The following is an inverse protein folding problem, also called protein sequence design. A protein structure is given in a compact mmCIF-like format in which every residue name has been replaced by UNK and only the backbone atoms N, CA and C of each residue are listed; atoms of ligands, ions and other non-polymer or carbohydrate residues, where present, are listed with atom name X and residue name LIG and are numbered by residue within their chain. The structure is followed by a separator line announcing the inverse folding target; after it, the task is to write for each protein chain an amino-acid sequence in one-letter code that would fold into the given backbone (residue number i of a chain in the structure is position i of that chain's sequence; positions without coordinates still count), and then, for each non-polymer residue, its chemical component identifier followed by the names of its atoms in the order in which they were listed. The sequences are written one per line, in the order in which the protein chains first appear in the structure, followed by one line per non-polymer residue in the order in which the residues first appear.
data_IF_331806998810
#
_entry.id   IF_331806998810
#
_cell.length_a   1.000
_cell.length_b   1.000
_cell.length_c   1.000
_cell.angle_alpha   90.00
_cell.angle_beta   90.00
_cell.angle_gamma   90.00
#
_symmetry.space_group_name_H-M   'P 1'
#
loop_
_entity.id
_entity.type
_entity.pdbx_description
1 polymer ?
#
# COMPACT_ATOMS: atom_id res chain seq x y z
N UNK A 1 -31.00 34.50 -45.76
CA UNK A 1 -30.05 33.27 -46.38
C UNK A 1 -28.72 34.51 -46.01
N UNK A 2 -28.75 34.48 -44.60
CA UNK A 2 -27.53 34.93 -44.02
C UNK A 2 -26.71 33.78 -43.66
N UNK A 3 -25.45 33.79 -43.82
CA UNK A 3 -24.26 33.20 -43.73
C UNK A 3 -23.52 33.81 -42.10
N UNK A 4 -23.56 33.65 -41.11
CA UNK A 4 -22.91 34.01 -40.29
C UNK A 4 -21.28 32.82 -40.18
N UNK A 5 -20.45 33.87 -40.93
CA UNK A 5 -19.03 33.43 -40.61
C UNK A 5 -18.30 33.36 -39.41
N UNK A 6 -18.31 31.94 -38.64
CA UNK A 6 -17.49 32.03 -37.65
C UNK A 6 -16.10 32.44 -37.69
N UNK A 7 -15.82 33.43 -36.81
CA UNK A 7 -14.20 33.65 -36.72
C UNK A 7 -13.31 32.75 -36.34
N UNK A 8 -12.21 32.03 -37.25
CA UNK A 8 -11.54 30.93 -36.87
C UNK A 8 -10.13 31.94 -36.44
N UNK A 9 -10.26 31.39 -35.30
CA UNK A 9 -9.20 31.88 -33.74
C UNK A 9 -8.05 30.96 -33.96
N UNK A 10 -7.30 31.69 -34.71
CA UNK A 10 -5.86 30.99 -34.87
C UNK A 10 -5.33 31.10 -33.64
N UNK A 11 -5.02 29.77 -33.34
CA UNK A 11 -4.25 29.72 -31.83
C UNK A 11 -2.91 30.02 -32.07
N UNK A 12 -2.51 31.10 -32.41
CA UNK A 12 -1.09 31.70 -32.40
C UNK A 12 -0.66 31.50 -30.78
N UNK A 13 -0.27 30.50 -30.03
CA UNK A 13 -0.06 30.51 -28.41
C UNK A 13 1.36 31.10 -28.64
N UNK A 14 2.05 32.22 -28.09
CA UNK A 14 3.30 32.58 -28.43
C UNK A 14 4.17 31.43 -27.84
N UNK A 15 5.07 30.54 -28.29
CA UNK A 15 6.20 29.83 -27.75
C UNK A 15 7.03 30.80 -27.02
N UNK A 16 6.94 31.03 -26.03
CA UNK A 16 8.10 31.59 -24.58
C UNK A 16 9.06 30.95 -24.84
N UNK A 17 9.80 31.41 -25.60
CA UNK A 17 11.32 30.57 -25.95
C UNK A 17 12.01 31.31 -24.11
N UNK A 18 11.62 30.06 -23.45
CA UNK A 18 12.55 30.34 -21.96
C UNK A 18 13.78 30.80 -22.07
N UNK A 19 14.09 31.91 -21.59
CA UNK A 19 16.01 31.93 -21.42
C UNK A 19 16.78 31.35 -21.04
N UNK A 20 17.58 30.62 -22.20
CA UNK A 20 18.71 29.85 -22.21
C UNK A 20 19.07 29.63 -20.29
N UNK A 21 19.21 30.37 -19.73
CA UNK A 21 19.51 30.68 -18.19
C UNK A 21 19.00 29.91 -17.21
N UNK A 22 17.71 30.09 -17.33
CA UNK A 22 16.58 29.65 -16.71
C UNK A 22 16.46 27.53 -17.22
N UNK A 23 16.70 27.49 -18.28
CA UNK A 23 16.83 26.50 -18.73
C UNK A 23 17.95 25.17 -18.01
N UNK A 24 19.26 25.99 -17.94
CA UNK A 24 20.61 25.64 -17.24
C UNK A 24 19.73 25.69 -15.89
N UNK A 25 19.45 26.28 -15.70
CA UNK A 25 19.45 26.36 -13.64
C UNK A 25 18.50 25.27 -13.64
N UNK A 26 17.20 24.98 -14.53
CA UNK A 26 16.14 23.94 -14.57
C UNK A 26 17.33 22.41 -14.41
N UNK A 27 17.97 22.82 -15.26
CA UNK A 27 18.67 21.25 -15.28
C UNK A 27 19.98 20.58 -14.52
N UNK A 28 20.43 21.56 -14.14
CA UNK A 28 21.07 22.07 -12.77
C UNK A 28 20.49 21.54 -11.79
N UNK A 29 19.69 22.28 -11.22
CA UNK A 29 18.81 21.74 -10.28
C UNK A 29 17.86 20.17 -10.11
N UNK A 30 17.63 19.79 -11.52
CA UNK A 30 17.21 18.46 -11.78
C UNK A 30 18.33 17.72 -11.61
N UNK A 31 19.49 17.55 -12.53
CA UNK A 31 20.61 16.89 -12.18
C UNK A 31 20.74 16.77 -10.76
N UNK A 32 21.25 17.94 -9.90
CA UNK A 32 21.46 17.82 -8.49
C UNK A 32 21.03 17.13 -7.28
N UNK A 33 19.33 17.22 -7.75
CA UNK A 33 18.43 16.64 -6.87
C UNK A 33 18.50 15.11 -7.39
N UNK A 34 18.78 14.40 -8.91
CA UNK A 34 19.17 13.36 -9.05
C UNK A 34 20.07 12.82 -8.70
N UNK A 35 21.14 13.46 -8.34
CA UNK A 35 21.83 12.22 -7.76
C UNK A 35 21.86 12.51 -6.47
N UNK A 36 21.60 13.86 -5.90
CA UNK A 36 20.99 13.32 -4.22
C UNK A 36 20.39 12.20 -3.74
N UNK A 37 19.34 11.80 -5.13
CA UNK A 37 18.23 10.83 -4.71
C UNK A 37 18.87 9.40 -5.04
N UNK A 38 20.02 9.42 -6.43
CA UNK A 38 20.56 8.37 -6.50
C UNK A 38 21.42 7.84 -5.50
N UNK A 39 21.94 9.06 -4.93
CA UNK A 39 23.27 8.57 -4.46
C UNK A 39 23.13 7.38 -2.90
N UNK A 40 22.31 7.34 -2.59
CA UNK A 40 21.81 6.08 -1.64
C UNK A 40 21.47 4.68 -2.14
N UNK A 41 21.30 5.02 -3.54
CA UNK A 41 20.81 3.67 -3.95
C UNK A 41 22.17 2.91 -4.39
N UNK A 42 23.24 4.22 -4.84
CA UNK A 42 24.33 3.95 -5.52
C UNK A 42 25.25 2.99 -3.80
N UNK A 43 25.48 3.65 -2.93
CA UNK A 43 26.18 3.65 -2.03
C UNK A 43 25.76 2.35 -1.70
N UNK A 44 24.41 1.88 -1.68
CA UNK A 44 24.17 0.70 -1.13
C UNK A 44 24.63 -0.63 -1.85
N UNK A 45 24.25 -0.38 -3.31
CA UNK A 45 24.85 -1.07 -4.42
C UNK A 45 26.55 -1.13 -4.21
N UNK A 46 26.92 -0.63 -4.16
CA UNK A 46 28.55 -0.14 -3.69
C UNK A 46 29.16 -1.30 -2.50
N UNK A 47 28.18 -1.27 -1.89
CA UNK A 47 28.17 -1.74 -0.09
C UNK A 47 28.28 -3.49 -0.46
N UNK A 48 27.37 -3.79 -1.38
CA UNK A 48 26.61 -4.87 -1.23
C UNK A 48 27.84 -6.03 -2.17
N UNK A 49 28.78 -5.09 -2.89
CA UNK A 49 30.05 -5.65 -3.45
C UNK A 49 31.46 -5.42 -2.46
N UNK A 50 31.43 -5.09 -1.48
CA UNK A 50 32.56 -5.38 -0.66
C UNK A 50 32.41 -6.45 0.41
N UNK A 51 33.23 -7.34 -0.38
CA UNK A 51 33.08 -8.89 0.48
C UNK A 51 34.48 -8.85 1.40
N UNK A 52 35.40 -7.69 1.52
CA UNK A 52 36.05 -7.62 3.05
C UNK A 52 35.78 -6.63 3.86
N UNK A 53 35.54 -7.32 5.19
CA UNK A 53 35.47 -6.23 6.49
C UNK A 53 36.09 -4.95 6.71
N UNK A 54 37.19 -4.97 6.29
CA UNK A 54 38.22 -3.85 5.85
C UNK A 54 37.70 -2.86 5.48
N UNK A 55 37.31 -3.03 4.20
CA UNK A 55 36.95 -2.05 2.94
C UNK A 55 35.78 -1.34 4.10
N UNK A 56 35.13 -1.69 5.10
CA UNK A 56 33.81 -0.99 5.64
C UNK A 56 34.48 0.49 6.48
N UNK A 57 36.02 0.66 6.95
CA UNK A 57 36.35 1.48 7.72
C UNK A 57 36.70 2.37 6.59
N UNK A 58 37.09 2.15 5.29
CA UNK A 58 37.66 3.52 4.53
C UNK A 58 36.73 3.72 3.75
N UNK A 59 36.27 5.10 3.13
CA UNK A 59 35.69 5.39 2.23
C UNK A 59 35.89 5.10 0.59
N UNK A 60 36.14 3.94 0.68
CA UNK A 60 36.18 3.14 -0.83
C UNK A 60 34.65 3.58 -1.55
N UNK A 61 34.51 4.44 -2.28
CA UNK A 61 33.90 4.50 -3.61
C UNK A 61 33.37 3.85 -5.14
N UNK A 62 34.44 3.88 -5.32
CA UNK A 62 34.99 3.64 -6.75
C UNK A 62 34.75 1.85 -6.81
N UNK A 63 34.21 0.90 -7.09
CA UNK A 63 34.29 -0.31 -7.75
C UNK A 63 35.11 -0.10 -8.96
N UNK A 64 36.32 -1.46 -8.81
CA UNK A 64 37.79 -1.52 -10.04
C UNK A 64 38.73 -0.53 -9.68
N UNK A 65 38.44 0.59 -8.79
CA UNK A 65 39.30 1.81 -8.52
C UNK A 65 40.10 1.21 -6.93
N UNK A 66 39.04 1.87 -6.05
CA UNK A 66 39.20 1.37 -4.63
C UNK A 66 38.85 0.07 -4.08
N UNK A 67 38.81 -0.98 -5.09
CA UNK A 67 39.04 -2.32 -4.33
C UNK A 67 38.06 -3.23 -5.48
N UNK A 68 38.48 -4.25 -5.05
CA UNK A 68 37.74 -5.54 -5.74
C UNK A 68 36.22 -5.96 -5.64
N UNK A 69 35.25 -5.73 -6.47
CA UNK A 69 34.05 -6.32 -6.25
C UNK A 69 34.28 -7.53 -6.06
N UNK A 70 33.17 -8.08 -4.74
CA UNK A 70 33.62 -9.20 -4.71
C UNK A 70 31.77 -9.95 -4.86
N UNK A 71 31.24 -10.95 -4.58
CA UNK A 71 30.09 -11.56 -4.84
C UNK A 71 29.60 -12.54 -3.35
N UNK A 72 30.54 -12.30 -2.83
CA UNK A 72 30.77 -12.85 -1.05
C UNK A 72 29.28 -12.84 -0.46
N UNK A 73 28.76 -11.23 -0.61
CA UNK A 73 27.56 -10.77 0.33
C UNK A 73 26.33 -11.91 -0.63
N UNK A 74 26.45 -11.55 -1.58
CA UNK A 74 25.22 -12.36 -2.65
C UNK A 74 24.99 -13.88 -2.16
N UNK A 75 26.47 -14.79 -2.60
CA UNK A 75 26.31 -16.02 -2.63
C UNK A 75 25.58 -16.61 -0.73
N UNK A 76 26.26 -15.53 -0.15
CA UNK A 76 25.89 -15.73 1.46
C UNK A 76 24.58 -15.44 1.78
N UNK A 77 23.81 -14.60 1.03
CA UNK A 77 22.52 -14.53 1.64
C UNK A 77 21.79 -15.39 0.57
N UNK A 78 22.01 -16.14 -0.46
CA UNK A 78 21.31 -16.95 -1.70
C UNK A 78 21.61 -18.73 -1.12
N UNK A 79 23.30 -19.05 -0.28
CA UNK A 79 23.57 -19.90 -0.39
C UNK A 79 23.11 -20.34 1.51
N UNK A 80 23.55 -19.47 2.24
CA UNK A 80 23.31 -19.53 4.00
C UNK A 80 21.99 -19.32 4.75
N UNK A 81 21.36 -18.09 3.92
CA UNK A 81 20.26 -18.17 3.83
C UNK A 81 19.33 -18.91 3.30
N UNK A 82 19.69 -20.40 2.63
CA UNK A 82 18.97 -21.66 1.93
C UNK A 82 17.30 -21.93 2.06
N UNK A 83 17.43 -21.79 3.14
CA UNK A 83 15.86 -22.12 3.94
C UNK A 83 14.76 -20.72 3.99
N UNK A 84 15.02 -19.92 3.98
CA UNK A 84 14.20 -18.95 4.21
C UNK A 84 14.09 -17.67 3.74
N UNK A 85 15.21 -17.15 2.84
CA UNK A 85 15.18 -16.00 1.46
C UNK A 85 13.91 -15.92 0.42
N UNK A 86 13.69 -17.29 -0.42
CA UNK A 86 13.11 -17.62 -1.33
C UNK A 86 11.33 -17.73 -0.61
N UNK A 87 11.69 -18.34 0.71
CA UNK A 87 10.07 -18.36 1.70
C UNK A 87 9.53 -17.31 2.16
N UNK A 88 10.45 -16.24 2.30
CA UNK A 88 9.89 -14.95 2.60
C UNK A 88 9.60 -14.09 1.73
N UNK A 89 10.23 -14.49 0.35
CA UNK A 89 10.38 -13.89 -0.65
C UNK A 89 8.96 -14.06 -1.45
N UNK A 90 8.40 -15.26 -1.53
CA UNK A 90 7.04 -15.78 -1.59
C UNK A 90 6.02 -15.62 -0.74
N UNK A 91 6.25 -15.65 0.75
CA UNK A 91 5.52 -14.98 1.66
C UNK A 91 4.99 -13.38 1.02
N UNK A 92 6.08 -12.51 1.14
CA UNK A 92 6.03 -11.25 0.50
C UNK A 92 5.15 -10.76 -0.38
N UNK A 93 5.41 -11.80 -1.48
CA UNK A 93 4.44 -11.92 -3.08
C UNK A 93 3.11 -12.12 -2.44
N UNK A 94 2.91 -13.49 -1.87
CA UNK A 94 1.75 -14.07 -1.74
C UNK A 94 0.48 -12.62 -0.73
N UNK A 95 1.19 -12.03 0.20
CA UNK A 95 0.68 -11.15 0.91
C UNK A 95 0.39 -10.02 0.03
N UNK A 96 1.51 -9.23 -0.14
CA UNK A 96 1.46 -7.63 -1.11
C UNK A 96 0.42 -8.49 -2.16
N UNK A 97 0.74 -8.78 -2.71
CA UNK A 97 -0.71 -9.34 -4.12
C UNK A 97 -1.91 -9.75 -3.97
N UNK A 98 -2.11 -10.31 -2.20
CA UNK A 98 -3.22 -10.82 -2.56
C UNK A 98 -3.83 -9.41 -1.81
N UNK A 99 -3.20 -8.44 -0.71
CA UNK A 99 -3.87 -7.51 -0.16
C UNK A 99 -4.20 -6.06 -0.75
N UNK A 100 -3.47 -6.20 -1.58
CA UNK A 100 -3.47 -5.41 -2.98
C UNK A 100 -4.75 -5.41 -3.85
N UNK A 101 -5.06 -6.32 -3.78
CA UNK A 101 -6.22 -7.01 -4.97
C UNK A 101 -7.92 -7.16 -4.33
N UNK A 102 -7.57 -7.45 -3.13
CA UNK A 102 -8.64 -6.75 -1.98
C UNK A 102 -8.41 -5.44 -1.63
N UNK A 103 -7.90 -4.68 -1.40
CA UNK A 103 -7.65 -3.54 -0.92
C UNK A 103 -8.33 -2.85 -2.55
N UNK A 104 -7.84 -3.08 -3.03
CA UNK A 104 -8.50 -2.26 -4.25
C UNK A 104 -10.30 -2.61 -5.13
N UNK A 105 -9.97 -3.70 -4.86
CA UNK A 105 -11.03 -4.34 -4.90
C UNK A 105 -12.14 -3.44 -3.77
N UNK A 106 -11.87 -4.02 -2.58
CA UNK A 106 -13.38 -3.20 -1.62
C UNK A 106 -12.98 -1.53 -1.48
N UNK A 107 -11.99 -1.06 -2.14
CA UNK A 107 -11.98 0.43 -2.55
C UNK A 107 -12.61 0.63 -3.30
N UNK A 108 -12.64 0.13 -4.12
CA UNK A 108 -13.19 0.50 -5.58
C UNK A 108 -14.50 0.17 -5.63
N UNK A 109 -15.24 -0.87 -5.11
CA UNK A 109 -16.40 -0.98 -4.66
C UNK A 109 -16.67 -0.02 -3.34
N UNK A 110 -16.23 0.42 -2.71
CA UNK A 110 -17.04 1.62 -1.90
C UNK A 110 -16.95 3.06 -2.12
N UNK A 111 -15.99 3.20 -3.14
CA UNK A 111 -15.59 4.75 -4.36
C UNK A 111 -16.97 4.44 -4.96
N UNK A 112 -16.91 3.16 -5.70
CA UNK A 112 -18.24 3.78 -6.57
C UNK A 112 -19.38 3.44 -6.01
N UNK A 113 -19.47 2.95 -4.69
CA UNK A 113 -21.06 3.39 -4.12
C UNK A 113 -20.87 4.56 -3.66
N UNK A 114 -19.96 5.28 -2.90
CA UNK A 114 -20.09 6.80 -2.57
C UNK A 114 -19.86 7.68 -3.59
N UNK A 115 -19.61 7.57 -4.62
CA UNK A 115 -19.90 8.08 -6.32
C UNK A 115 -21.12 8.24 -6.57
N UNK A 116 -22.23 6.85 -6.77
CA UNK A 116 -23.20 6.64 -7.56
C UNK A 116 -24.44 6.77 -6.47
N UNK A 117 -24.01 6.56 -5.18
CA UNK A 117 -25.60 6.58 -4.13
C UNK A 117 -25.07 7.81 -3.30
N UNK A 118 -26.52 7.95 -3.03
CA UNK A 118 -26.29 9.36 -2.31
C UNK A 118 -26.67 8.22 -0.70
N UNK A 119 -25.94 8.27 0.07
CA UNK A 119 -26.27 8.20 1.65
C UNK A 119 -26.13 9.14 2.77
N UNK A 120 -27.34 8.48 3.70
CA UNK A 120 -27.42 9.15 4.82
C UNK A 120 -27.36 7.97 6.14
N UNK A 121 -26.34 8.14 6.50
CA UNK A 121 -25.89 6.67 7.71
C UNK A 121 -26.43 8.05 8.89
N UNK A 122 -26.75 7.55 9.85
CA UNK A 122 -27.01 8.01 11.37
C UNK A 122 -26.09 8.02 12.22
N UNK A 123 -25.50 8.67 12.90
CA UNK A 123 -24.44 9.25 13.68
C UNK A 123 -24.24 8.19 14.33
N UNK A 124 -25.73 7.52 15.37
CA UNK A 124 -26.12 6.96 16.20
C UNK A 124 -25.40 5.39 15.51
N UNK A 125 -26.09 5.27 15.04
CA UNK A 125 -25.85 3.96 13.96
C UNK A 125 -24.44 3.67 14.16
N UNK A 126 -23.52 4.29 13.59
CA UNK A 126 -22.33 4.10 13.37
C UNK A 126 -21.51 3.81 15.17
N UNK A 127 -21.63 4.83 15.83
CA UNK A 127 -21.76 4.53 17.22
C UNK A 127 -21.96 3.07 17.72
N UNK A 128 -22.91 2.83 17.59
CA UNK A 128 -23.56 1.38 18.24
C UNK A 128 -22.70 0.21 17.83
N UNK A 129 -22.51 0.39 15.80
CA UNK A 129 -21.78 -0.87 15.21
C UNK A 129 -20.27 -0.81 15.83
N UNK A 130 -19.87 0.32 16.05
CA UNK A 130 -18.28 0.28 16.60
C UNK A 130 -18.31 0.07 17.66
N UNK A 131 -19.34 0.13 19.05
CA UNK A 131 -19.52 -0.57 20.19
C UNK A 131 -19.82 -1.92 20.35
N UNK A 132 -20.48 -2.36 19.09
CA UNK A 132 -20.91 -3.19 19.25
C UNK A 132 -19.68 -4.22 18.94
N UNK A 133 -18.31 -3.85 17.84
CA UNK A 133 -17.37 -4.48 17.46
C UNK A 133 -16.39 -4.48 18.59
N UNK A 134 -16.47 -3.55 19.38
CA UNK A 134 -15.32 -3.61 20.65
C UNK A 134 -15.75 -4.81 21.41
N UNK A 135 -17.30 -4.57 21.72
CA UNK A 135 -17.47 -5.77 22.62
C UNK A 135 -17.48 -7.36 22.39
N UNK A 136 -17.69 -7.00 20.71
CA UNK A 136 -17.33 -8.72 19.95
C UNK A 136 -16.29 -8.93 20.25
N UNK A 137 -15.00 -8.16 19.88
CA UNK A 137 -13.43 -8.10 19.92
C UNK A 137 -13.22 -8.32 21.59
N UNK A 138 -13.69 -7.87 22.49
CA UNK A 138 -13.80 -8.16 24.12
C UNK A 138 -13.89 -9.56 24.25
N UNK A 139 -15.30 -9.81 23.80
CA UNK A 139 -15.22 -11.41 23.91
C UNK A 139 -14.51 -12.81 23.51
N UNK A 140 -13.74 -12.41 22.75
CA UNK A 140 -12.80 -13.05 22.01
C UNK A 140 -11.51 -13.22 23.15
N UNK A 141 -11.08 -11.78 23.62
CA UNK A 141 -10.02 -11.60 24.55
C UNK A 141 -9.80 -12.27 26.18
N UNK A 142 -11.33 -11.96 26.39
CA UNK A 142 -11.22 -12.52 27.93
C UNK A 142 -11.83 -13.92 28.11
N UNK A 143 -10.90 -14.75 28.38
CA UNK A 143 -11.14 -16.13 28.78
C UNK A 143 -12.23 -16.80 29.82
N UNK A 144 -13.44 -16.05 29.91
CA UNK A 144 -14.23 -15.99 31.27
C UNK A 144 -15.29 -16.38 30.74
N UNK A 145 -15.71 -17.42 30.92
CA UNK A 145 -17.03 -17.55 30.37
C UNK A 145 -17.99 -16.93 30.38
N UNK A 146 -18.54 -17.02 31.55
CA UNK A 146 -19.63 -15.42 32.10
C UNK A 146 -19.49 -14.93 31.06
N UNK A 147 -18.20 -13.92 31.28
CA UNK A 147 -17.87 -12.38 30.96
C UNK A 147 -18.07 -12.41 29.50
N UNK A 148 -17.37 -13.65 28.54
CA UNK A 148 -17.82 -13.56 27.40
C UNK A 148 -19.44 -13.98 26.83
N UNK A 149 -19.98 -14.47 27.59
CA UNK A 149 -21.77 -14.46 27.21
C UNK A 149 -22.48 -13.34 27.53
N UNK A 150 -22.08 -12.01 28.70
CA UNK A 150 -22.28 -11.02 28.91
C UNK A 150 -21.77 -10.05 27.75
N UNK A 151 -20.61 -10.13 27.09
CA UNK A 151 -20.03 -9.29 25.52
C UNK A 151 -20.50 -10.00 24.48
N UNK A 152 -21.06 -10.92 24.25
CA UNK A 152 -22.00 -11.66 22.98
C UNK A 152 -23.23 -10.97 23.23
N UNK A 153 -24.25 -10.98 24.34
CA UNK A 153 -25.59 -10.38 24.34
C UNK A 153 -25.47 -8.42 24.41
N UNK A 154 -24.47 -7.85 25.27
CA UNK A 154 -24.17 -6.70 24.85
C UNK A 154 -23.82 -6.54 23.37
N UNK A 155 -23.40 -6.82 22.51
CA UNK A 155 -22.99 -6.99 21.59
C UNK A 155 -24.32 -7.38 20.61
N UNK A 156 -24.95 -7.93 21.06
CA UNK A 156 -26.66 -8.88 20.14
C UNK A 156 -27.25 -7.25 20.22
N UNK A 157 -27.61 -6.79 21.43
CA UNK A 157 -28.29 -5.92 21.96
C UNK A 157 -27.86 -4.21 21.10
N UNK A 158 -26.34 -4.25 20.79
CA UNK A 158 -26.00 -2.90 20.51
C UNK A 158 -26.54 -3.02 19.12
N UNK A 159 -25.99 -4.23 18.23
CA UNK A 159 -26.30 -4.74 17.13
C UNK A 159 -28.04 -4.48 16.70
N UNK A 160 -28.85 -4.55 17.06
CA UNK A 160 -30.08 -4.77 17.18
C UNK A 160 -30.50 -3.45 17.17
N UNK A 161 -30.40 -2.51 18.12
CA UNK A 161 -30.35 -1.01 18.45
C UNK A 161 -30.31 -0.27 17.33
N UNK A 162 -28.94 -0.65 16.74
CA UNK A 162 -28.04 0.22 15.47
C UNK A 162 -28.91 -0.02 14.40
N UNK A 163 -29.57 -1.70 14.27
CA UNK A 163 -30.68 -1.68 12.90
C UNK A 163 -31.90 -0.85 12.67
N UNK A 164 -32.86 -0.56 14.11
CA UNK A 164 -33.83 0.22 14.30
C UNK A 164 -34.05 0.96 13.32
N UNK A 165 -35.31 0.97 12.76
CA UNK A 165 -35.24 1.98 11.55
C UNK A 165 -35.43 3.36 11.89
N UNK A 166 -35.81 3.81 13.43
CA UNK A 166 -36.30 4.98 13.85
C UNK A 166 -35.33 5.74 15.06
N UNK A 167 -34.21 5.99 14.36
CA UNK A 167 -32.76 6.40 15.31
C UNK A 167 -32.95 7.88 14.95
N UNK A 168 -33.26 8.61 16.20
CA UNK A 168 -32.92 9.87 16.48
C UNK A 168 -31.31 10.28 15.94
N UNK A 169 -30.85 11.22 15.31
CA UNK A 169 -29.42 11.54 15.57
C UNK A 169 -29.23 12.75 13.92
N UNK A 170 -27.94 13.23 13.96
CA UNK A 170 -27.58 14.04 13.11
C UNK A 170 -27.00 12.72 12.23
N UNK A 171 -27.07 13.08 10.76
CA UNK A 171 -26.91 12.50 9.80
C UNK A 171 -25.54 12.22 9.01
N UNK A 172 -24.74 11.74 8.51
CA UNK A 172 -23.70 11.57 7.85
C UNK A 172 -23.84 11.36 6.22
N UNK A 173 -23.55 12.47 5.66
CA UNK A 173 -23.67 12.17 4.11
C UNK A 173 -22.44 11.40 3.81
N UNK A 174 -22.16 11.80 2.82
CA UNK A 174 -21.13 10.99 1.82
C UNK A 174 -19.65 11.78 2.26
N UNK A 175 -19.64 12.96 2.14
CA UNK A 175 -18.71 13.16 2.62
C UNK A 175 -17.85 13.10 3.85
N UNK A 176 -19.06 13.00 5.02
CA UNK A 176 -18.96 12.74 6.48
C UNK A 176 -17.86 11.24 6.51
N UNK A 177 -18.75 10.67 5.54
CA UNK A 177 -18.43 9.06 5.35
C UNK A 177 -17.06 8.69 4.89
N UNK A 178 -16.22 9.37 3.76
CA UNK A 178 -15.20 9.77 3.52
C UNK A 178 -14.59 9.91 4.31
N UNK A 179 -14.73 11.44 4.99
CA UNK A 179 -13.87 12.21 5.99
C UNK A 179 -13.67 10.68 7.27
N UNK A 180 -14.52 10.22 7.74
CA UNK A 180 -14.57 8.80 8.80
C UNK A 180 -13.55 7.65 8.47
N UNK A 181 -13.40 7.54 6.83
CA UNK A 181 -12.71 6.42 6.58
C UNK A 181 -11.57 7.36 6.81
N UNK A 182 -11.31 8.20 5.44
CA UNK A 182 -10.26 9.12 5.94
C UNK A 182 -8.92 8.98 7.50
N UNK A 183 -10.30 9.25 8.88
CA UNK A 183 -10.11 9.75 9.64
C UNK A 183 -8.79 8.64 10.30
N UNK A 184 -9.27 7.58 9.99
CA UNK A 184 -8.75 5.70 10.71
C UNK A 184 -7.44 5.65 10.28
N UNK A 185 -6.49 6.54 9.23
CA UNK A 185 -5.25 6.88 8.84
C UNK A 185 -4.56 7.55 9.71
N UNK A 186 -5.16 8.54 10.86
CA UNK A 186 -4.15 9.17 11.46
C UNK A 186 -3.75 8.61 12.95
N UNK A 187 -4.20 7.57 13.19
CA UNK A 187 -4.12 6.47 14.07
C UNK A 187 -2.61 6.57 13.21
N UNK A 188 -1.26 6.50 14.08
CA UNK A 188 -0.31 5.92 14.09
C UNK A 188 -0.20 4.33 13.99
N UNK A 189 0.05 3.49 13.37
CA UNK A 189 0.19 2.24 13.19
C UNK A 189 0.60 0.99 13.94
N UNK A 190 1.42 1.97 14.68
CA UNK A 190 2.10 1.30 16.45
C UNK A 190 1.44 1.46 17.22
N UNK A 191 0.48 2.48 17.47
CA UNK A 191 -0.81 2.17 18.01
C UNK A 191 -1.67 1.09 18.27
N UNK A 192 -1.72 1.05 16.67
CA UNK A 192 -2.59 -0.32 15.94
C UNK A 192 -2.23 -1.76 16.14
N UNK A 193 -1.06 -1.65 15.87
CA UNK A 193 -0.30 -3.17 16.09
C UNK A 193 -0.89 -3.85 17.45
N UNK A 194 -0.62 -3.37 18.52
CA UNK A 194 -0.70 -4.08 19.51
C UNK A 194 -1.70 -4.67 19.80
N UNK A 195 -3.28 -3.93 19.61
CA UNK A 195 -4.47 -4.56 19.76
C UNK A 195 -4.25 -5.87 18.48
N UNK A 196 -4.16 -5.76 17.42
CA UNK A 196 -4.26 -6.75 16.60
C UNK A 196 -3.30 -7.46 16.98
N UNK A 197 -2.05 -7.68 17.47
CA UNK A 197 -1.12 -8.60 17.88
C UNK A 197 -2.44 -9.35 19.37
N UNK A 198 -2.57 -8.78 19.86
CA UNK A 198 -3.54 -9.36 20.91
C UNK A 198 -4.54 -10.22 20.62
N UNK A 199 -5.28 -9.53 19.89
CA UNK A 199 -6.37 -10.29 18.86
C UNK A 199 -5.81 -11.35 18.00
N UNK A 200 -4.95 -11.54 17.46
CA UNK A 200 -4.73 -12.47 16.37
C UNK A 200 -3.88 -13.84 17.16
N UNK A 201 -2.88 -13.69 18.83
CA UNK A 201 -2.89 -14.12 19.56
C UNK A 201 -4.21 -14.73 20.09
N UNK A 202 -4.86 -14.74 20.58
CA UNK A 202 -6.12 -15.49 21.27
C UNK A 202 -7.07 -15.85 20.60
N UNK A 203 -7.09 -15.41 18.94
CA UNK A 203 -7.97 -16.13 18.08
C UNK A 203 -6.82 -17.43 17.39
N UNK A 204 -5.39 -17.33 17.73
CA UNK A 204 -4.10 -18.50 17.43
C UNK A 204 -4.18 -17.90 15.56
N UNK A 205 -4.40 -16.64 15.06
CA UNK A 205 -3.79 -16.59 14.12
C UNK A 205 -2.99 -15.86 13.79
N UNK A 206 -1.87 -15.70 15.09
CA UNK A 206 -0.28 -15.52 14.80
C UNK A 206 0.45 -15.98 13.45
N UNK A 207 0.93 -15.87 12.96
CA UNK A 207 1.94 -16.39 11.88
C UNK A 207 1.41 -16.86 10.89
N UNK A 208 0.36 -16.09 10.17
CA UNK A 208 -0.50 -16.60 9.30
C UNK A 208 -1.01 -15.84 7.97
N UNK A 209 -0.81 -16.39 6.92
CA UNK A 209 -0.99 -15.05 5.70
C UNK A 209 -2.34 -14.57 6.47
N UNK A 210 -3.41 -15.04 7.13
CA UNK A 210 -4.81 -14.44 6.90
C UNK A 210 -4.44 -13.07 8.00
N UNK A 211 -3.60 -13.37 8.72
CA UNK A 211 -3.61 -12.24 9.66
C UNK A 211 -3.21 -11.15 9.00
N UNK A 212 -1.77 -11.00 8.27
CA UNK A 212 -1.23 -9.91 7.61
C UNK A 212 -1.49 -9.89 6.17
N UNK A 213 -2.52 -10.07 5.54
CA UNK A 213 -3.77 -10.10 4.23
C UNK A 213 -4.64 -8.91 4.98
N UNK A 214 -5.22 -9.60 5.93
CA UNK A 214 -6.52 -8.82 6.86
C UNK A 214 -6.05 -7.39 7.56
N UNK A 215 -5.04 -7.77 8.18
CA UNK A 215 -4.29 -6.35 8.56
C UNK A 215 -3.66 -5.24 7.48
N UNK A 216 -3.28 -5.74 6.37
CA UNK A 216 -2.93 -4.92 5.61
C UNK A 216 -4.14 -4.26 4.72
N UNK A 217 -4.73 -4.97 4.16
CA UNK A 217 -5.73 -4.88 3.63
C UNK A 217 -6.63 -3.56 4.44
N UNK A 218 -6.78 -4.01 5.43
CA UNK A 218 -7.69 -2.65 6.36
C UNK A 218 -6.70 -1.45 6.45
N UNK A 219 -5.69 -2.10 6.55
CA UNK A 219 -4.48 -0.77 7.02
C UNK A 219 -5.15 0.53 5.75
N UNK A 220 -5.12 -0.28 4.08
CA UNK A 220 -4.15 0.71 3.17
C UNK A 220 -5.73 1.26 2.65
N UNK A 221 -6.68 0.27 2.99
CA UNK A 221 -7.90 0.91 2.14
C UNK A 221 -8.27 2.15 2.13
N UNK A 222 -8.40 2.94 3.69
CA UNK A 222 -8.31 4.47 3.59
C UNK A 222 -7.49 4.91 2.69
N UNK A 223 -6.33 4.23 2.37
CA UNK A 223 -5.61 4.98 0.93
C UNK A 223 -5.96 5.04 -0.22
N UNK A 224 -6.45 3.90 -0.43
CA UNK A 224 -7.09 3.08 -1.54
C UNK A 224 -8.23 3.72 -2.12
N UNK A 225 -9.09 4.24 -0.89
CA UNK A 225 -10.49 4.96 -1.19
C UNK A 225 -10.30 6.38 -1.76
N UNK A 226 -9.17 6.54 -0.73
CA UNK A 226 -8.53 8.42 -1.14
C UNK A 226 -8.45 8.78 -3.04
N UNK A 227 -7.44 8.03 -3.52
CA UNK A 227 -6.83 7.58 -4.43
C UNK A 227 -7.97 7.42 -5.78
N UNK A 228 -8.96 6.82 -5.30
CA UNK A 228 -9.48 5.98 -6.33
C UNK A 228 -10.39 7.50 -6.43
N UNK A 229 -10.99 7.76 -5.45
CA UNK A 229 -11.91 9.13 -5.48
C UNK A 229 -12.22 9.58 -6.55
N UNK A 230 -10.74 10.65 -6.86
CA UNK A 230 -10.86 11.68 -7.90
C UNK A 230 -10.96 10.77 -9.65
N UNK A 231 -10.74 9.49 -9.20
CA UNK A 231 -10.70 8.64 -10.92
C UNK A 231 -12.16 8.47 -10.86
N UNK A 232 -12.85 7.79 -10.06
CA UNK A 232 -14.29 7.32 -10.34
C UNK A 232 -15.00 8.61 -10.47
N UNK A 233 -14.90 9.73 -9.42
CA UNK A 233 -15.75 11.12 -9.61
C UNK A 233 -15.50 11.59 -11.02
N UNK A 234 -14.63 11.40 -11.84
CA UNK A 234 -14.21 12.24 -13.13
C UNK A 234 -15.24 11.31 -14.28
N UNK A 235 -15.85 10.17 -14.23
CA UNK A 235 -16.34 9.52 -15.20
C UNK A 235 -18.15 9.92 -15.44
N UNK A 236 -18.12 10.24 -16.82
CA UNK A 236 -19.31 10.32 -17.13
C UNK A 236 -20.39 9.59 -16.52
N UNK A 237 -21.88 9.72 -16.08
CA UNK A 237 -22.39 8.91 -15.59
C UNK A 237 -23.80 8.20 -16.52
N UNK A 238 -23.86 8.87 -17.80
CA UNK A 238 -24.25 8.85 -19.14
C UNK A 238 -24.34 7.57 -19.54
N UNK A 239 -23.28 6.78 -19.69
CA UNK A 239 -23.38 5.29 -20.28
C UNK A 239 -23.95 4.36 -18.73
N UNK A 240 -23.96 4.86 -17.91
CA UNK A 240 -23.98 3.72 -16.55
C UNK A 240 -25.76 3.60 -16.95
N UNK A 241 -26.13 5.36 -17.24
CA UNK A 241 -27.56 5.52 -17.06
C UNK A 241 -28.54 5.01 -18.26
N UNK A 242 -27.76 4.82 -19.39
CA UNK A 242 -27.93 3.86 -20.83
C UNK A 242 -28.05 2.79 -20.40
N UNK A 243 -27.29 2.07 -19.72
CA UNK A 243 -26.93 0.80 -19.04
C UNK A 243 -28.07 0.04 -18.63
N UNK A 244 -28.26 0.87 -17.41
CA UNK A 244 -29.53 0.95 -16.47
C UNK A 244 -31.13 0.79 -17.38
N UNK A 245 -31.37 1.70 -18.08
CA UNK A 245 -32.55 1.87 -18.81
C UNK A 245 -32.72 0.18 -19.30
N UNK A 246 -31.15 -0.22 -20.16
CA UNK A 246 -31.18 -1.86 -20.70
C UNK A 246 -31.61 -3.00 -19.99
N UNK A 247 -31.77 -2.48 -18.43
CA UNK A 247 -31.87 -3.74 -17.38
C UNK A 247 -30.79 -3.82 -16.96
N UNK A 248 -29.79 -3.20 -16.86
CA UNK A 248 -28.58 -3.99 -16.17
C UNK A 248 -28.21 -3.73 -14.64
N UNK A 249 -28.09 -4.33 -14.00
CA UNK A 249 -27.42 -4.34 -12.62
C UNK A 249 -26.53 -3.56 -12.31
N UNK A 250 -26.70 -2.45 -11.06
CA UNK A 250 -25.29 -2.00 -10.80
C UNK A 250 -24.21 -2.57 -10.52
N UNK A 251 -23.56 -4.24 -10.37
CA UNK A 251 -22.84 -4.82 -10.04
C UNK A 251 -22.15 -4.99 -11.29
N UNK A 252 -23.15 -5.43 -12.67
CA UNK A 252 -22.69 -5.45 -14.31
C UNK A 252 -22.28 -4.04 -15.01
N UNK A 253 -22.86 -3.47 -14.46
CA UNK A 253 -22.35 -1.99 -14.62
C UNK A 253 -21.19 -2.00 -14.41
N UNK A 254 -20.74 -2.06 -13.06
CA UNK A 254 -19.67 -1.71 -12.21
C UNK A 254 -18.65 -2.54 -13.23
N UNK A 255 -18.64 -3.91 -13.66
CA UNK A 255 -18.03 -5.02 -13.61
C UNK A 255 -17.63 -4.95 -15.52
N UNK A 256 -18.05 -4.68 -16.05
CA UNK A 256 -18.48 -4.56 -17.54
C UNK A 256 -18.12 -3.07 -18.81
N UNK A 257 -18.67 -2.06 -17.52
CA UNK A 257 -18.27 -0.76 -17.85
C UNK A 257 -17.53 -0.05 -17.56
N UNK A 258 -17.69 0.16 -16.32
CA UNK A 258 -17.38 1.17 -15.27
C UNK A 258 -15.61 1.08 -15.41
N UNK A 259 -15.60 -0.35 -14.76
CA UNK A 259 -14.40 -1.05 -14.19
C UNK A 259 -13.41 -0.45 -15.71
N UNK A 260 -13.27 -1.09 -16.55
CA UNK A 260 -12.74 -1.08 -18.04
C UNK A 260 -12.25 0.46 -18.47
N UNK A 261 -13.50 1.26 -17.76
CA UNK A 261 -13.10 2.85 -18.38
C UNK A 261 -11.57 3.13 -17.37
N UNK A 262 -11.47 2.82 -16.13
CA UNK A 262 -10.80 3.65 -15.27
C UNK A 262 -9.49 2.46 -14.98
N UNK A 263 -9.45 1.09 -15.70
CA UNK A 263 -8.52 0.29 -15.50
C UNK A 263 -7.36 0.79 -15.51
N UNK A 264 -6.60 1.58 -16.48
CA UNK A 264 -5.21 2.42 -16.40
C UNK A 264 -4.78 2.99 -14.57
N UNK A 265 -5.57 3.69 -14.60
CA UNK A 265 -5.48 4.79 -13.37
C UNK A 265 -6.06 4.00 -11.92
N UNK A 266 -6.98 2.88 -12.39
CA UNK A 266 -7.10 1.72 -11.09
C UNK A 266 -5.93 0.56 -10.90
N UNK A 267 -5.50 0.53 -11.77
CA UNK A 267 -4.16 -0.22 -11.82
C UNK A 267 -2.60 0.59 -11.46
N UNK A 268 -3.24 2.00 -11.67
CA UNK A 268 -1.65 3.07 -11.15
C UNK A 268 -1.88 2.91 -9.87
N UNK A 269 -3.66 3.00 -9.05
CA UNK A 269 -3.49 2.87 -7.93
C UNK A 269 -3.13 1.57 -6.87
N UNK A 270 -3.56 0.42 -7.88
CA UNK A 270 -2.83 -0.76 -7.65
C UNK A 270 -1.42 -0.99 -7.24
N UNK A 271 -0.50 -0.28 -8.21
CA UNK A 271 0.77 -0.04 -8.03
C UNK A 271 1.43 0.05 -6.19
N UNK A 272 0.34 1.78 -6.13
CA UNK A 272 0.99 2.16 -4.87
C UNK A 272 0.86 1.28 -3.71
N UNK A 273 -0.87 0.80 -4.07
CA UNK A 273 -0.86 0.01 -2.75
C UNK A 273 0.31 -1.07 -2.74
N UNK A 274 0.27 -1.87 -3.53
CA UNK A 274 1.46 -3.03 -3.45
C UNK A 274 2.63 -2.81 -2.84
N UNK A 275 2.91 -1.36 -3.40
CA UNK A 275 4.33 -0.40 -3.25
C UNK A 275 4.56 -0.80 -1.55
N UNK A 276 3.21 -0.36 -0.92
CA UNK A 276 2.86 -0.01 0.59
C UNK A 276 2.99 -1.34 1.36
N UNK A 277 2.17 -2.59 0.80
CA UNK A 277 2.00 -3.44 1.41
C UNK A 277 3.27 -4.71 0.57
N UNK A 278 4.53 -4.47 0.20
CA UNK A 278 5.39 -4.74 -0.31
C UNK A 278 6.56 -4.19 1.13
N UNK A 279 6.75 -2.97 1.59
CA UNK A 279 7.86 -2.39 2.13
C UNK A 279 7.04 -2.54 4.04
N UNK A 280 5.61 -3.08 4.20
CA UNK A 280 5.51 -2.79 5.06
C UNK A 280 6.21 -4.19 6.28
N UNK A 281 6.97 -3.26 7.09
CA UNK A 281 7.55 -4.22 7.98
C UNK A 281 6.79 -4.24 9.98
N UNK A 282 6.08 -2.96 9.86
CA UNK A 282 6.28 -3.13 11.84
C UNK A 282 4.79 -4.61 11.85
N UNK A 283 3.39 -4.94 11.13
CA UNK A 283 2.84 -5.66 11.21
C UNK A 283 3.21 -6.37 11.24
N UNK A 284 3.58 -6.91 10.19
CA UNK A 284 4.66 -8.29 9.87
C UNK A 284 5.82 -8.30 10.77
N UNK A 285 6.85 -7.41 11.16
CA UNK A 285 7.69 -7.70 12.47
C UNK A 285 7.18 -8.47 13.68
N UNK A 286 5.58 -7.94 14.21
CA UNK A 286 4.44 -7.94 15.05
C UNK A 286 3.68 -9.23 15.38
N UNK A 287 3.06 -9.61 13.79
CA UNK A 287 2.39 -10.76 13.78
C UNK A 287 2.77 -12.25 13.10
N UNK A 288 4.12 -11.99 12.91
CA UNK A 288 5.16 -13.29 12.31
C UNK A 288 5.79 -13.62 12.70
N UNK A 289 6.44 -14.84 12.55
CA UNK A 289 7.54 -15.67 13.21
C UNK A 289 8.35 -16.24 12.49
N UNK A 290 8.30 -17.68 12.25
CA UNK A 290 8.96 -18.20 11.30
C UNK A 290 8.42 -18.76 10.33
N UNK A 291 7.22 -19.07 9.69
CA UNK A 291 6.36 -19.73 8.63
C UNK A 291 6.29 -18.41 7.85
N UNK A 292 5.58 -17.39 8.05
CA UNK A 292 5.06 -16.04 7.28
C UNK A 292 5.83 -15.11 7.18
N UNK A 293 7.12 -15.19 7.96
CA UNK A 293 8.04 -14.05 7.92
C UNK A 293 7.85 -13.34 6.47
N UNK A 294 8.11 -12.00 6.14
CA UNK A 294 8.06 -11.53 5.06
C UNK A 294 9.73 -10.82 5.04
N UNK A 295 10.17 -10.29 3.51
CA UNK A 295 10.82 -10.20 3.29
C UNK A 295 11.99 -8.68 4.25
N UNK A 296 10.92 -7.07 4.57
CA UNK A 296 11.10 -6.53 5.33
C UNK A 296 11.58 -7.09 6.69
N UNK A 297 10.95 -7.56 7.63
CA UNK A 297 11.44 -8.18 9.19
C UNK A 297 12.70 -8.89 8.58
N UNK A 298 12.67 -9.69 7.71
CA UNK A 298 13.87 -10.42 7.73
C UNK A 298 15.18 -9.49 7.44
N UNK A 299 15.30 -8.59 6.43
CA UNK A 299 15.84 -7.35 5.62
C UNK A 299 16.87 -7.01 7.12
N UNK A 300 16.07 -6.09 7.98
CA UNK A 300 16.19 -5.48 9.60
C UNK A 300 16.66 -6.99 10.52
N UNK A 301 16.44 -7.85 10.18
CA UNK A 301 17.02 -8.72 10.84
C UNK A 301 18.84 -9.52 10.58
N UNK A 302 19.13 -8.93 9.31
CA UNK A 302 20.32 -9.27 9.11
C UNK A 302 21.17 -8.65 10.10
N UNK A 303 21.06 -7.00 10.56
CA UNK A 303 21.85 -6.91 11.59
C UNK A 303 22.07 -7.41 12.62
N UNK A 304 21.00 -7.56 13.03
CA UNK A 304 20.25 -8.26 14.60
C UNK A 304 21.59 -9.45 14.74
N UNK A 305 21.36 -10.56 13.96
CA UNK A 305 22.09 -11.66 13.99
C UNK A 305 23.86 -11.48 14.36
N UNK A 306 24.16 -10.72 13.97
CA UNK A 306 25.54 -10.43 13.97
C UNK A 306 26.17 -10.07 15.14
N UNK A 307 25.43 -9.15 15.98
CA UNK A 307 26.24 -8.07 16.81
C UNK A 307 26.60 -8.68 18.14
N UNK A 308 26.61 -9.80 18.06
CA UNK A 308 27.26 -11.08 19.28
C UNK A 308 28.37 -11.36 18.64
N UNK A 309 28.91 -11.53 17.24
CA UNK A 309 30.13 -12.32 16.93
C UNK A 309 31.30 -11.09 16.52
N UNK A 310 32.24 -10.79 17.23
CA UNK A 310 33.20 -9.79 17.64
C UNK A 310 34.10 -10.30 16.02
N UNK A 311 33.94 -9.42 14.89
CA UNK A 311 34.84 -9.86 14.06
C UNK A 311 34.24 -9.88 12.44
N UNK A 312 32.91 -9.83 12.80
CA UNK A 312 32.05 -9.59 10.84
C UNK A 312 31.68 -8.81 10.43
N UNK A 313 31.74 -7.32 11.52
CA UNK A 313 30.86 -6.04 11.26
C UNK A 313 30.77 -5.95 9.79
N UNK A 314 31.88 -5.67 9.12
CA UNK A 314 31.65 -5.46 8.03
C UNK A 314 31.25 -6.32 6.65
N UNK A 315 30.66 -7.57 6.82
CA UNK A 315 30.15 -8.86 6.40
C UNK A 315 28.74 -8.35 6.47
N UNK A 316 28.11 -8.21 7.31
CA UNK A 316 27.09 -7.66 8.03
C UNK A 316 26.50 -6.87 7.33
N UNK A 317 27.40 -5.11 7.02
CA UNK A 317 26.63 -4.45 6.08
C UNK A 317 26.50 -4.71 4.38
N UNK A 318 27.75 -5.50 3.96
CA UNK A 318 27.75 -6.06 2.85
C UNK A 318 26.48 -6.90 2.51
N UNK A 319 25.82 -8.04 3.59
CA UNK A 319 24.95 -9.03 3.15
C UNK A 319 23.61 -7.97 3.68
N UNK A 320 23.48 -7.17 4.42
CA UNK A 320 22.21 -6.29 4.33
C UNK A 320 22.09 -5.42 3.17
N UNK A 321 22.77 -5.02 2.86
CA UNK A 321 22.98 -3.87 1.26
C UNK A 321 22.45 -4.84 0.29
N UNK A 322 22.97 -6.16 -0.13
CA UNK A 322 22.50 -7.40 -0.70
C UNK A 322 21.48 -7.59 -0.67
N UNK A 323 20.88 -7.79 0.44
CA UNK A 323 19.43 -8.32 1.18
C UNK A 323 18.31 -7.03 0.84
N UNK A 324 18.87 -5.31 0.83
CA UNK A 324 18.25 -4.33 0.46
C UNK A 324 17.65 -4.32 -1.02
N UNK A 325 18.78 -4.55 -1.72
CA UNK A 325 18.79 -4.72 -3.34
C UNK A 325 17.97 -5.92 -3.71
N UNK A 326 17.99 -7.03 -2.95
CA UNK A 326 17.50 -8.24 -3.61
C UNK A 326 15.68 -8.03 -3.42
N UNK A 327 15.11 -7.47 -1.91
CA UNK A 327 13.98 -6.58 -1.81
C UNK A 327 13.50 -5.26 -2.69
N UNK A 328 14.31 -4.71 -3.29
CA UNK A 328 14.25 -3.47 -4.13
C UNK A 328 13.99 -3.95 -5.52
N UNK A 329 14.47 -4.84 -6.06
CA UNK A 329 14.45 -5.37 -7.45
C UNK A 329 12.66 -5.73 -7.61
N UNK A 330 11.84 -6.34 -7.39
CA UNK A 330 10.83 -6.64 -8.05
C UNK A 330 9.87 -5.40 -7.78
N UNK A 331 9.87 -4.61 -6.76
CA UNK A 331 9.60 -2.86 -7.18
C UNK A 331 9.66 -2.12 -8.18
N UNK A 332 11.23 -2.29 -8.60
CA UNK A 332 12.23 -1.78 -9.69
C UNK A 332 11.06 -2.61 -10.98
N UNK A 333 11.34 -4.08 -11.12
CA UNK A 333 10.45 -4.64 -12.05
C UNK A 333 9.04 -4.38 -12.51
N UNK A 334 8.30 -4.09 -11.33
CA UNK A 334 7.06 -3.71 -11.50
C UNK A 334 6.74 -2.38 -11.83
N UNK A 335 7.39 -1.47 -11.47
CA UNK A 335 7.26 0.35 -11.49
C UNK A 335 7.51 0.35 -13.12
N UNK A 336 8.56 -0.51 -13.65
CA UNK A 336 9.23 -0.06 -15.04
C UNK A 336 8.08 -0.52 -15.98
N UNK A 337 7.25 -1.87 -15.41
CA UNK A 337 6.38 -2.71 -16.24
C UNK A 337 4.89 -2.08 -16.56
N UNK A 338 4.10 -0.99 -15.32
CA UNK A 338 3.60 -0.55 -15.35
C UNK A 338 3.59 0.54 -15.89
N UNK A 339 4.71 1.36 -15.66
CA UNK A 339 5.09 3.07 -16.38
C UNK A 339 4.92 2.15 -18.04
N UNK A 340 5.33 1.26 -18.36
CA UNK A 340 5.11 0.77 -20.28
C UNK A 340 3.92 0.61 -20.50
N UNK A 341 2.94 -0.09 -19.85
CA UNK A 341 1.50 -0.73 -19.70
C UNK A 341 0.91 1.68 -19.70
N UNK A 342 1.36 1.88 -18.60
CA UNK A 342 0.42 2.82 -18.43
C UNK A 342 0.67 3.99 -19.64
N UNK A 343 1.52 3.87 -20.36
CA UNK A 343 2.32 4.87 -21.26
C UNK A 343 1.26 4.54 -22.85
N UNK A 344 1.30 3.26 -22.89
CA UNK A 344 0.30 2.64 -24.16
C UNK A 344 -0.79 3.30 -24.17
N UNK A 345 -1.67 2.93 -22.63
CA UNK A 345 -3.29 3.44 -22.75
C UNK A 345 -3.24 4.64 -22.55
N UNK A 346 -2.66 5.65 -22.26
CA UNK A 346 -2.59 7.21 -22.28
C UNK A 346 -2.76 7.30 -23.74
N UNK A 347 -2.31 6.92 -24.79
CA UNK A 347 -1.94 6.95 -26.10
C UNK A 347 -3.09 6.56 -26.94
N UNK A 348 -4.23 5.60 -26.43
CA UNK A 348 -5.41 5.15 -26.62
C UNK A 348 -6.17 6.29 -26.52
#
# INVERSE_FOLDING_TARGET
MIMTQRPTVSANRPHYKRALWVNILTYAVLVFWSLVCLFPLYWVAVTSLKGDPGLMQEPFYLPFVDFTPSLKAWVSILTYANDHLLLRFFNSAVVGITSTLLTVSLGGLAVYGLTRFQYAVRWTRLVLFFLAAVFAGGAIIIPVVLVQFLFVIVTALLFLLATRPNQRGPTLRNDGILFAILATRILPPVVVVMPIYVMAQYTGALDTHFALIFTYTSANLPVAVWLLLPVFGEVATSQEESAQLDGASHLRIFLTIFLPMVAASTAAVGLVIFILCWNEYLFAAYLTSDKVSTLPPWVAGQMSIKEGQVGDEGDAWSQLSAAIIFMIMPLLACTGLAQRFLGRMALR
#
